data_IF_885102457718
#
_entry.id   IF_885102457718
#
_cell.length_a   1.000
_cell.length_b   1.000
_cell.length_c   1.000
_cell.angle_alpha   90.00
_cell.angle_beta   90.00
_cell.angle_gamma   90.00
#
_symmetry.space_group_name_H-M   'P 1'
#
loop_
_entity.id
_entity.type
_entity.pdbx_description
1 polymer ?
#
# COMPACT_ATOMS: atom_id res chain seq x y z
N UNK A 1 -1.92 58.66 -42.27
CA UNK A 1 -3.09 58.04 -42.51
C UNK A 1 -3.12 56.67 -41.86
N UNK A 2 -1.67 55.96 -42.10
CA UNK A 2 -1.71 54.23 -41.59
C UNK A 2 -2.18 54.13 -39.94
N UNK A 3 -1.63 54.98 -39.29
CA UNK A 3 -1.61 54.77 -37.73
C UNK A 3 -3.26 54.64 -37.14
N UNK A 4 -3.78 55.75 -38.46
CA UNK A 4 -5.21 56.08 -37.86
C UNK A 4 -6.37 54.91 -37.99
N UNK A 5 -6.30 54.09 -39.39
CA UNK A 5 -6.41 53.23 -39.80
C UNK A 5 -6.01 51.94 -39.23
N UNK A 6 -5.24 51.63 -38.21
CA UNK A 6 -4.80 50.70 -37.06
C UNK A 6 -5.18 50.92 -36.25
N UNK A 7 -5.64 52.18 -35.68
CA UNK A 7 -6.57 52.47 -34.45
C UNK A 7 -7.86 52.27 -34.38
N UNK A 8 -8.40 52.34 -35.94
CA UNK A 8 -9.81 52.19 -36.01
C UNK A 8 -10.15 50.78 -36.75
N UNK A 9 -9.42 49.60 -36.64
CA UNK A 9 -9.53 48.46 -36.83
C UNK A 9 -9.01 47.77 -35.45
N UNK A 10 -8.23 47.91 -35.04
CA UNK A 10 -8.20 47.94 -33.14
C UNK A 10 -9.50 48.02 -32.61
N UNK A 11 -10.10 49.43 -32.92
CA UNK A 11 -11.68 49.51 -31.97
C UNK A 11 -12.52 48.91 -32.77
N UNK A 12 -12.68 48.30 -34.25
CA UNK A 12 -13.61 47.60 -34.62
C UNK A 12 -13.43 46.18 -33.89
N UNK A 13 -12.24 45.38 -33.91
CA UNK A 13 -11.95 43.97 -33.18
C UNK A 13 -12.55 44.29 -31.57
N UNK A 14 -12.15 45.81 -31.08
CA UNK A 14 -12.14 45.43 -29.95
C UNK A 14 -14.36 45.03 -29.48
N UNK A 15 -15.14 45.82 -30.44
CA UNK A 15 -16.74 45.39 -30.31
C UNK A 15 -17.03 44.06 -31.03
N UNK A 16 -15.85 43.40 -31.60
CA UNK A 16 -16.47 42.37 -31.90
C UNK A 16 -16.12 40.91 -30.52
N UNK A 17 -16.16 41.47 -29.43
CA UNK A 17 -15.60 40.92 -28.32
C UNK A 17 -17.61 40.14 -27.79
N UNK A 18 -17.39 38.60 -28.37
CA UNK A 18 -18.39 37.96 -28.43
C UNK A 18 -19.24 37.89 -26.95
N UNK A 19 -20.17 38.80 -26.95
CA UNK A 19 -20.96 38.76 -25.71
C UNK A 19 -21.86 37.07 -26.07
N UNK A 20 -21.33 36.42 -24.61
CA UNK A 20 -22.21 35.01 -25.02
C UNK A 20 -23.35 35.65 -24.82
N UNK A 21 -24.58 34.86 -25.95
CA UNK A 21 -26.35 35.18 -26.03
C UNK A 21 -26.17 34.43 -24.47
N UNK A 22 -26.76 35.21 -23.17
CA UNK A 22 -27.29 34.59 -22.68
C UNK A 22 -28.92 34.04 -21.96
N UNK A 23 -29.71 34.22 -23.15
CA UNK A 23 -30.76 33.73 -24.00
C UNK A 23 -31.19 32.19 -22.58
N UNK A 24 -31.90 32.39 -22.06
CA UNK A 24 -32.14 31.13 -21.64
C UNK A 24 -33.25 30.13 -22.54
N UNK A 25 -32.84 29.05 -22.95
CA UNK A 25 -33.94 27.75 -23.63
C UNK A 25 -34.45 26.80 -22.62
N UNK A 26 -36.15 27.40 -22.58
CA UNK A 26 -36.99 26.61 -22.18
C UNK A 26 -37.78 25.06 -22.88
N UNK A 27 -36.74 24.72 -24.14
CA UNK A 27 -37.08 23.48 -24.30
C UNK A 27 -37.54 22.50 -24.01
N UNK A 28 -37.98 21.47 -24.26
CA UNK A 28 -38.17 20.43 -23.65
C UNK A 28 -37.48 18.87 -23.89
N UNK A 29 -36.88 19.18 -25.51
CA UNK A 29 -35.83 18.45 -25.90
C UNK A 29 -34.44 18.32 -25.84
N UNK A 30 -34.25 19.37 -25.01
CA UNK A 30 -32.62 19.58 -24.72
C UNK A 30 -32.35 18.60 -22.75
N UNK A 31 -31.79 17.82 -23.20
CA UNK A 31 -31.04 16.89 -21.99
C UNK A 31 -29.49 17.53 -21.94
N UNK A 32 -29.57 17.74 -20.11
CA UNK A 32 -28.04 17.55 -19.82
C UNK A 32 -27.47 16.67 -20.13
N UNK A 33 -26.28 16.16 -19.72
CA UNK A 33 -24.61 15.45 -20.71
C UNK A 33 -24.20 15.48 -19.23
N UNK A 34 -23.61 13.78 -18.45
CA UNK A 34 -22.69 13.65 -17.32
C UNK A 34 -21.65 13.17 -17.48
N UNK A 35 -20.54 13.52 -17.16
CA UNK A 35 -19.46 12.88 -17.23
C UNK A 35 -19.23 11.15 -16.43
N UNK A 36 -20.43 10.70 -16.36
CA UNK A 36 -20.72 9.66 -15.40
C UNK A 36 -21.93 9.29 -15.22
N UNK A 37 -22.79 8.24 -15.39
CA UNK A 37 -23.74 7.58 -14.95
C UNK A 37 -23.96 7.35 -14.02
N UNK A 38 -22.96 6.74 -13.06
CA UNK A 38 -23.12 6.40 -11.76
C UNK A 38 -21.87 6.84 -11.09
N UNK A 39 -21.67 6.98 -9.66
CA UNK A 39 -20.69 7.38 -9.04
C UNK A 39 -20.54 6.19 -7.46
N UNK A 40 -19.65 5.33 -7.98
CA UNK A 40 -19.65 4.51 -7.04
C UNK A 40 -18.03 4.60 -6.48
N UNK A 41 -18.54 4.85 -5.02
CA UNK A 41 -17.36 4.23 -3.82
C UNK A 41 -17.29 3.02 -3.47
N UNK A 42 -16.27 2.72 -3.26
CA UNK A 42 -15.47 1.21 -2.93
C UNK A 42 -15.98 1.29 -1.61
N UNK A 43 -14.85 1.05 -0.68
CA UNK A 43 -14.80 0.89 0.71
C UNK A 43 -14.94 1.45 1.51
N UNK A 44 -16.42 2.55 2.08
CA UNK A 44 -16.47 3.56 2.77
C UNK A 44 -16.41 2.92 4.76
N UNK A 45 -15.36 3.17 5.31
CA UNK A 45 -15.63 3.25 6.51
C UNK A 45 -16.68 3.78 7.31
N UNK A 46 -18.02 3.03 8.39
CA UNK A 46 -18.73 4.31 9.20
C UNK A 46 -18.20 4.75 9.86
N UNK A 47 -18.54 6.27 9.69
CA UNK A 47 -18.37 7.36 10.59
C UNK A 47 -17.52 8.58 9.89
N UNK A 48 -16.07 8.14 9.09
CA UNK A 48 -15.45 8.68 8.82
C UNK A 48 -15.71 9.23 7.77
N UNK A 49 -16.61 8.84 6.73
CA UNK A 49 -16.82 9.11 5.78
C UNK A 49 -15.84 9.19 4.84
N UNK A 50 -16.20 9.25 2.81
CA UNK A 50 -15.34 8.85 2.03
C UNK A 50 -14.36 10.31 1.48
N UNK A 51 -13.56 9.98 0.83
CA UNK A 51 -12.89 11.05 -0.80
C UNK A 51 -14.52 12.04 -1.38
N UNK A 52 -13.84 13.25 -1.53
CA UNK A 52 -14.97 13.83 -2.52
C UNK A 52 -14.71 13.05 -3.87
N UNK A 53 -15.72 12.61 -4.60
CA UNK A 53 -15.66 12.46 -5.87
C UNK A 53 -16.61 13.47 -6.73
N UNK A 54 -15.80 14.02 -8.02
CA UNK A 54 -16.38 14.84 -8.69
C UNK A 54 -16.85 14.41 -10.01
N UNK A 55 -17.90 14.89 -10.11
CA UNK A 55 -18.86 14.96 -11.72
C UNK A 55 -19.15 16.05 -12.19
N UNK A 56 -18.79 16.13 -13.50
CA UNK A 56 -19.23 17.40 -14.66
C UNK A 56 -21.26 17.17 -14.74
N UNK A 57 -21.55 18.65 -15.22
CA UNK A 57 -23.15 18.08 -15.55
C UNK A 57 -22.65 19.04 -17.17
N UNK A 58 -22.69 19.05 -18.18
CA UNK A 58 -23.03 19.56 -19.19
C UNK A 58 -24.18 20.41 -19.75
N UNK A 59 -24.33 21.36 -20.00
CA UNK A 59 -25.51 22.01 -21.33
C UNK A 59 -24.25 21.76 -22.54
N UNK A 60 -24.52 21.13 -23.23
CA UNK A 60 -24.69 20.94 -24.90
C UNK A 60 -24.76 21.68 -25.63
N UNK A 61 -25.61 22.29 -25.09
CA UNK A 61 -26.93 23.79 -26.12
C UNK A 61 -25.89 24.86 -26.48
N UNK A 62 -26.46 25.40 -27.56
CA UNK A 62 -25.59 27.05 -27.94
C UNK A 62 -26.10 28.15 -26.68
N UNK A 63 -27.54 27.70 -25.99
CA UNK A 63 -28.21 29.01 -25.36
C UNK A 63 -28.07 28.06 -23.59
N UNK A 64 -28.12 29.66 -23.01
CA UNK A 64 -28.40 28.52 -21.68
C UNK A 64 -29.10 28.45 -21.20
N UNK A 65 -28.91 26.97 -20.04
CA UNK A 65 -29.96 26.23 -19.72
C UNK A 65 -30.80 26.78 -18.43
N UNK A 66 -31.56 26.87 -17.47
CA UNK A 66 -31.84 26.46 -15.95
C UNK A 66 -32.10 25.05 -15.41
N UNK A 67 -31.30 24.77 -14.32
CA UNK A 67 -31.84 23.64 -14.28
C UNK A 67 -32.41 24.06 -12.58
N UNK A 68 -34.20 23.56 -12.79
CA UNK A 68 -34.94 23.61 -11.79
C UNK A 68 -34.22 23.39 -10.60
N UNK A 69 -34.03 22.37 -10.55
CA UNK A 69 -33.49 21.51 -9.35
C UNK A 69 -32.71 20.11 -9.22
N UNK A 70 -31.83 20.54 -8.70
CA UNK A 70 -30.87 19.40 -8.35
C UNK A 70 -30.89 19.19 -7.19
N UNK A 71 -31.08 18.00 -6.47
CA UNK A 71 -30.72 17.45 -5.53
C UNK A 71 -30.88 15.56 -4.80
N UNK A 72 -30.53 15.51 -3.94
CA UNK A 72 -30.08 13.83 -3.27
C UNK A 72 -32.03 13.24 -3.62
N UNK A 73 -31.86 12.21 -4.03
CA UNK A 73 -33.09 11.65 -3.70
C UNK A 73 -33.72 11.39 -2.59
N UNK A 74 -32.77 10.84 -1.57
CA UNK A 74 -33.57 10.51 -0.54
C UNK A 74 -33.49 11.25 0.62
N UNK A 75 -33.40 12.41 -0.03
CA UNK A 75 -33.07 14.25 0.63
C UNK A 75 -32.27 14.43 1.97
N UNK A 76 -33.40 14.02 3.14
CA UNK A 76 -32.22 14.24 4.66
C UNK A 76 -31.44 13.14 5.22
N UNK A 77 -31.96 12.19 4.68
CA UNK A 77 -31.84 10.17 5.04
C UNK A 77 -30.94 9.84 4.09
N UNK A 78 -30.40 10.66 3.28
CA UNK A 78 -29.66 10.36 2.40
C UNK A 78 -28.17 10.37 3.55
N UNK A 79 -27.43 9.19 2.60
CA UNK A 79 -25.96 9.16 2.87
C UNK A 79 -24.91 9.81 2.30
N UNK A 80 -25.30 10.41 1.58
CA UNK A 80 -24.42 11.22 0.50
C UNK A 80 -24.63 13.17 0.91
N UNK A 81 -23.58 13.19 0.25
CA UNK A 81 -23.93 15.18 0.94
C UNK A 81 -22.94 15.70 -0.85
N UNK A 82 -23.61 16.95 -1.17
CA UNK A 82 -23.01 17.45 -2.18
C UNK A 82 -22.22 18.96 -2.09
N UNK A 83 -21.80 18.71 -3.43
CA UNK A 83 -21.11 20.69 -2.77
C UNK A 83 -21.58 20.47 -4.77
N UNK A 84 -22.89 21.53 -5.12
CA UNK A 84 -23.11 22.14 -6.08
C UNK A 84 -22.75 23.65 -6.24
N UNK A 85 -21.64 23.35 -7.35
CA UNK A 85 -21.46 24.50 -8.12
C UNK A 85 -19.94 25.70 -6.94
N UNK A 86 -19.33 25.27 -5.87
CA UNK A 86 -18.91 25.17 -5.16
C UNK A 86 -19.72 25.70 -3.50
N UNK A 87 -20.88 25.47 -3.81
CA UNK A 87 -22.10 25.48 -3.03
C UNK A 87 -21.84 24.22 -1.80
N UNK A 88 -21.61 24.21 -0.80
CA UNK A 88 -22.24 22.64 0.51
C UNK A 88 -23.85 23.37 0.94
N UNK A 89 -24.25 22.13 -0.48
CA UNK A 89 -25.93 22.07 0.07
C UNK A 89 -26.66 20.60 -0.66
N UNK A 90 -27.31 19.96 -0.16
CA UNK A 90 -27.70 18.86 -0.85
C UNK A 90 -29.31 18.92 -1.58
N UNK A 91 -29.67 20.39 -1.65
CA UNK A 91 -30.32 20.58 -2.93
C UNK A 91 -30.32 22.25 -3.11
N UNK A 92 -30.34 22.12 -4.42
CA UNK A 92 -29.93 23.71 -4.79
C UNK A 92 -31.19 23.90 -6.66
N UNK A 93 -31.88 25.09 -6.15
CA UNK A 93 -32.85 25.23 -7.12
C UNK A 93 -32.35 26.27 -8.07
N UNK A 94 -33.05 26.29 -9.02
CA UNK A 94 -32.74 26.98 -10.32
C UNK A 94 -30.79 27.51 -10.46
N UNK A 95 -30.12 26.72 -11.13
CA UNK A 95 -28.54 26.99 -11.31
C UNK A 95 -28.78 26.68 -12.87
N UNK A 96 -28.45 28.20 -13.05
CA UNK A 96 -27.97 28.54 -14.09
C UNK A 96 -26.75 27.91 -14.67
N UNK A 97 -26.81 27.16 -16.15
CA UNK A 97 -25.47 26.51 -16.89
C UNK A 97 -25.48 27.62 -18.25
N UNK A 98 -23.97 28.00 -18.63
CA UNK A 98 -24.29 29.24 -19.53
C UNK A 98 -24.00 27.96 -20.99
N UNK A 99 -24.80 28.52 -22.45
CA UNK A 99 -24.33 27.69 -23.35
C UNK A 99 -23.11 27.01 -23.41
N UNK A 100 -22.73 25.95 -23.72
CA UNK A 100 -21.90 24.99 -24.03
C UNK A 100 -20.82 25.25 -22.69
N UNK A 101 -21.43 25.27 -21.72
CA UNK A 101 -20.71 25.23 -20.39
C UNK A 101 -20.78 23.99 -19.70
N UNK A 102 -20.23 24.16 -18.59
CA UNK A 102 -20.57 22.93 -17.39
C UNK A 102 -20.41 23.44 -16.16
N UNK A 103 -21.50 22.64 -15.11
CA UNK A 103 -21.25 23.50 -13.86
C UNK A 103 -20.55 21.46 -13.02
N UNK A 104 -19.56 21.63 -11.74
CA UNK A 104 -19.16 20.70 -11.28
C UNK A 104 -19.80 20.21 -9.96
N UNK A 105 -20.18 18.93 -9.61
CA UNK A 105 -20.58 18.66 -8.27
C UNK A 105 -19.45 17.53 -8.08
N UNK A 106 -19.48 17.96 -6.45
CA UNK A 106 -18.45 16.85 -5.93
C UNK A 106 -19.60 16.12 -4.96
N UNK A 107 -19.25 14.81 -4.36
CA UNK A 107 -20.42 14.20 -3.64
C UNK A 107 -19.41 13.22 -3.01
N UNK A 108 -19.80 13.54 -1.70
CA UNK A 108 -19.43 12.81 -0.54
C UNK A 108 -19.98 11.55 0.25
N UNK A 109 -19.69 10.60 0.29
CA UNK A 109 -20.51 9.49 1.02
C UNK A 109 -19.98 9.65 2.62
N UNK A 110 -21.12 9.47 3.86
CA UNK A 110 -20.74 9.40 5.56
C UNK A 110 -21.87 8.41 5.89
N UNK A 111 -21.16 7.51 6.15
CA UNK A 111 -22.12 6.36 6.46
C UNK A 111 -21.94 6.21 7.58
N UNK A 112 -23.11 5.93 8.34
CA UNK A 112 -23.42 5.40 9.86
C UNK A 112 -23.43 3.81 10.30
N UNK A 113 -22.69 3.87 11.63
CA UNK A 113 -22.43 2.79 11.70
C UNK A 113 -23.42 1.90 12.38
N UNK A 114 -23.17 0.40 12.03
CA UNK A 114 -24.72 -0.85 12.48
C UNK A 114 -23.98 -2.05 12.86
N UNK A 115 -24.92 -2.88 12.92
CA UNK A 115 -24.22 -4.01 13.89
C UNK A 115 -23.69 -5.23 12.99
N UNK A 116 -24.02 -5.16 11.51
CA UNK A 116 -23.11 -6.04 10.37
C UNK A 116 -21.87 -5.78 10.57
N UNK A 117 -21.45 -7.59 9.96
CA UNK A 117 -19.70 -7.45 10.42
C UNK A 117 -19.10 -7.11 8.75
N UNK A 118 -20.05 -7.68 7.73
CA UNK A 118 -20.07 -7.76 6.59
C UNK A 118 -20.40 -6.26 5.90
N UNK A 119 -19.52 -6.18 4.67
CA UNK A 119 -19.60 -4.88 4.18
C UNK A 119 -21.43 -4.81 3.31
N UNK A 120 -22.21 -3.75 3.30
CA UNK A 120 -23.15 -3.54 2.94
C UNK A 120 -23.23 -2.47 1.73
N UNK A 121 -23.77 -2.51 1.21
CA UNK A 121 -24.37 -1.49 0.05
C UNK A 121 -25.67 -0.54 0.36
N UNK A 122 -25.28 1.57 -0.08
CA UNK A 122 -25.78 2.38 0.25
C UNK A 122 -25.86 2.79 -1.02
N UNK A 123 -27.07 3.19 -1.16
CA UNK A 123 -27.64 3.77 -2.82
C UNK A 123 -28.64 5.07 -2.41
N UNK A 124 -28.03 5.85 -3.54
CA UNK A 124 -28.85 7.03 -3.60
C UNK A 124 -29.07 7.32 -5.34
N UNK A 125 -29.54 8.82 -5.48
CA UNK A 125 -29.27 9.47 -7.00
C UNK A 125 -29.26 10.93 -6.64
N UNK A 126 -28.97 11.63 -7.98
CA UNK A 126 -28.39 12.48 -7.84
C UNK A 126 -29.37 13.09 -8.93
N UNK A 127 -30.58 13.69 -8.62
CA UNK A 127 -31.78 13.89 -9.55
C UNK A 127 -31.68 15.06 -10.21
N UNK A 128 -32.05 15.67 -11.18
CA UNK A 128 -31.95 16.72 -11.81
C UNK A 128 -33.37 17.27 -12.69
N UNK A 129 -33.76 18.30 -12.71
CA UNK A 129 -35.29 18.86 -13.16
C UNK A 129 -35.00 19.94 -13.91
N UNK A 130 -35.32 20.17 -15.61
CA UNK A 130 -34.56 20.36 -16.71
C UNK A 130 -35.40 20.51 -17.38
N UNK A 131 -36.58 21.87 -17.64
CA UNK A 131 -37.43 22.29 -19.02
C UNK A 131 -38.46 20.72 -18.84
N UNK A 132 -38.79 19.93 -17.68
CA UNK A 132 -39.88 18.94 -17.56
C UNK A 132 -38.86 17.41 -17.90
N UNK A 133 -37.62 17.72 -18.16
CA UNK A 133 -36.79 16.42 -18.57
C UNK A 133 -36.22 16.07 -17.00
N UNK A 134 -36.41 14.90 -16.26
CA UNK A 134 -36.10 14.30 -15.31
C UNK A 134 -34.78 13.51 -15.57
N UNK A 135 -33.54 13.75 -15.04
CA UNK A 135 -32.32 12.52 -15.19
C UNK A 135 -31.97 12.32 -14.23
N UNK A 136 -31.26 11.33 -13.81
CA UNK A 136 -30.42 11.01 -12.45
C UNK A 136 -29.69 10.45 -12.41
N UNK A 137 -28.31 11.07 -11.69
CA UNK A 137 -26.73 9.95 -11.61
C UNK A 137 -27.16 9.23 -9.95
N UNK A 138 -26.58 8.06 -10.67
CA UNK A 138 -26.57 6.59 -9.42
C UNK A 138 -25.48 6.84 -8.90
N UNK A 139 -26.00 7.01 -7.55
CA UNK A 139 -24.63 6.91 -6.09
C UNK A 139 -24.62 5.80 -5.79
N UNK A 140 -23.85 5.10 -5.64
CA UNK A 140 -23.63 3.63 -4.54
C UNK A 140 -22.34 3.80 -3.85
N UNK A 141 -22.20 3.00 -2.38
CA UNK A 141 -21.41 2.88 -1.61
C UNK A 141 -21.09 1.59 -0.83
N UNK A 142 -20.27 1.17 -0.82
CA UNK A 142 -19.91 -0.37 -0.32
C UNK A 142 -19.45 0.19 1.14
N UNK A 143 -20.60 0.81 2.18
CA UNK A 143 -20.29 0.63 3.94
C UNK A 143 -19.51 -0.57 4.27
N UNK A 144 -18.89 -0.39 5.44
CA UNK A 144 -18.14 -1.48 6.13
C UNK A 144 -17.56 -0.57 7.48
N UNK A 145 -18.40 -1.55 8.77
CA UNK A 145 -18.13 -1.34 10.16
C UNK A 145 -16.82 -1.58 10.74
N UNK A 146 -15.83 -1.36 11.62
CA UNK A 146 -14.52 -0.80 11.84
C UNK A 146 -14.48 -1.15 13.35
N UNK A 147 -13.20 -1.15 13.79
CA UNK A 147 -12.77 -1.08 15.12
C UNK A 147 -11.82 0.35 14.92
N UNK A 148 -12.28 1.55 15.23
CA UNK A 148 -11.10 2.41 15.65
C UNK A 148 -10.39 2.28 16.91
N UNK A 149 -8.86 2.58 16.61
CA UNK A 149 -8.15 2.82 17.21
C UNK A 149 -7.71 4.40 17.00
N UNK A 150 -7.90 5.10 17.95
CA UNK A 150 -8.06 6.74 18.04
C UNK A 150 -6.82 6.72 18.92
N UNK A 151 -5.41 6.08 19.19
CA UNK A 151 -4.09 6.03 19.59
C UNK A 151 -4.51 5.17 20.95
N UNK A 152 -3.48 5.09 21.26
CA UNK A 152 -3.54 4.58 23.09
C UNK A 152 -2.18 3.63 22.95
N UNK A 153 -2.61 2.41 24.12
CA UNK A 153 -1.72 1.53 25.04
C UNK A 153 -2.50 0.22 25.03
N UNK A 154 -2.60 -1.04 23.99
CA UNK A 154 -2.87 -2.27 24.91
C UNK A 154 -2.31 -2.12 26.02
N UNK A 155 -2.83 -2.57 27.26
CA UNK A 155 -1.76 -2.72 28.67
C UNK A 155 -2.58 -4.12 29.15
N UNK A 156 -3.14 -4.98 28.24
CA UNK A 156 -3.30 -6.41 28.72
C UNK A 156 -3.12 -7.25 27.55
N UNK A 157 -2.96 -8.58 27.60
CA UNK A 157 -3.23 -9.54 26.81
C UNK A 157 -4.40 -9.33 25.58
N UNK A 158 -4.06 -8.82 24.40
CA UNK A 158 -5.18 -8.92 23.50
C UNK A 158 -4.97 -9.50 22.12
N UNK A 159 -6.08 -9.93 21.78
CA UNK A 159 -6.11 -10.74 20.37
C UNK A 159 -7.54 -9.90 19.77
N UNK A 160 -6.93 -9.57 18.34
CA UNK A 160 -7.66 -9.13 17.18
C UNK A 160 -7.75 -9.98 16.53
N UNK A 161 -9.23 -10.11 15.75
CA UNK A 161 -10.12 -11.30 14.93
C UNK A 161 -10.24 -10.69 13.66
N UNK A 162 -11.10 -11.53 12.85
CA UNK A 162 -11.30 -11.03 11.49
C UNK A 162 -12.64 -10.33 11.59
N UNK A 163 -13.10 -10.08 12.36
CA UNK A 163 -14.68 -9.99 12.60
C UNK A 163 -15.24 -8.50 11.66
N UNK A 164 -14.00 -7.77 12.34
CA UNK A 164 -14.31 -6.53 11.57
C UNK A 164 -12.87 -5.84 11.42
N UNK A 165 -12.61 -5.20 10.36
CA UNK A 165 -11.13 -4.55 10.31
C UNK A 165 -10.56 -3.53 11.51
N UNK A 166 -9.43 -3.23 11.59
CA UNK A 166 -9.16 -2.16 12.35
C UNK A 166 -8.44 -0.88 11.39
N UNK A 167 -8.82 0.19 12.15
CA UNK A 167 -8.66 1.31 11.54
C UNK A 167 -8.34 2.10 12.87
N UNK A 168 -6.46 2.40 12.47
CA UNK A 168 -6.06 3.13 13.44
C UNK A 168 -5.70 4.87 12.98
N UNK A 169 -6.59 5.14 13.73
CA UNK A 169 -6.47 6.97 13.26
C UNK A 169 -5.11 7.85 13.87
N UNK A 170 -4.53 7.33 14.64
CA UNK A 170 -3.03 7.82 15.54
C UNK A 170 -2.05 6.34 15.96
N UNK A 171 -1.39 6.33 16.18
CA UNK A 171 -0.34 5.63 16.68
C UNK A 171 -1.22 4.55 17.90
N UNK A 172 -0.79 3.12 17.73
CA UNK A 172 -1.11 2.18 18.71
C UNK A 172 0.12 1.73 19.71
N UNK A 173 0.18 1.70 20.59
CA UNK A 173 1.32 1.19 21.55
C UNK A 173 0.96 -0.41 22.06
N UNK A 174 1.19 -1.46 21.82
CA UNK A 174 1.70 -2.23 22.67
C UNK A 174 2.77 -2.08 23.70
N UNK A 175 2.29 -2.37 25.46
CA UNK A 175 2.93 -2.18 26.29
C UNK A 175 3.95 -3.35 26.42
N UNK A 176 5.09 -3.09 27.28
CA UNK A 176 5.87 -3.58 27.68
C UNK A 176 5.31 -5.23 28.39
N UNK A 177 5.90 -6.29 28.41
CA UNK A 177 5.20 -7.51 28.86
C UNK A 177 3.76 -7.98 28.30
N UNK A 178 3.60 -7.24 27.72
CA UNK A 178 2.02 -7.52 27.03
C UNK A 178 2.08 -7.67 25.37
N UNK A 179 1.56 -8.84 25.05
CA UNK A 179 0.97 -9.25 23.52
C UNK A 179 0.41 -9.15 22.95
N UNK A 180 0.02 -8.59 21.91
CA UNK A 180 -0.88 -8.50 20.94
C UNK A 180 -0.96 -9.79 19.72
N UNK A 181 -1.85 -10.46 19.42
CA UNK A 181 -1.95 -11.96 19.07
C UNK A 181 -3.30 -11.35 18.10
N UNK A 182 -2.71 -11.11 16.35
CA UNK A 182 -3.20 -10.88 15.77
C UNK A 182 -3.52 -12.01 14.97
N UNK A 183 -4.97 -12.97 14.35
CA UNK A 183 -5.50 -13.97 13.86
C UNK A 183 -5.96 -13.51 12.61
N UNK A 184 -6.04 -15.44 11.98
CA UNK A 184 -5.68 -15.26 10.39
C UNK A 184 -7.17 -14.06 10.25
N UNK A 185 -6.41 -13.61 8.38
CA UNK A 185 -7.83 -12.83 7.86
C UNK A 185 -8.00 -11.07 8.65
N UNK A 186 -7.17 -10.93 9.66
CA UNK A 186 -7.73 -10.04 10.39
C UNK A 186 -6.69 -8.80 9.39
N UNK A 187 -7.76 -7.89 9.38
CA UNK A 187 -7.29 -6.58 8.22
C UNK A 187 -6.46 -5.18 9.22
N UNK A 188 -6.21 -4.49 8.63
CA UNK A 188 -5.31 -3.52 10.40
C UNK A 188 -4.76 -2.56 8.96
N UNK A 189 -5.37 -1.49 9.00
CA UNK A 189 -5.99 -0.27 8.40
C UNK A 189 -5.11 0.99 9.09
N UNK A 190 -4.52 1.98 8.29
CA UNK A 190 -3.72 2.78 8.88
C UNK A 190 -4.18 3.89 8.21
N UNK A 191 -4.27 4.92 9.40
CA UNK A 191 -4.36 6.62 8.34
C UNK A 191 -3.33 6.78 8.29
N UNK A 192 -2.84 8.24 7.48
CA UNK A 192 -1.82 8.84 6.80
C UNK A 192 -0.77 9.58 8.62
N UNK A 193 0.51 9.49 8.83
CA UNK A 193 1.04 9.36 9.74
C UNK A 193 0.88 8.46 10.94
N UNK A 194 0.29 7.41 10.97
CA UNK A 194 -0.19 6.46 11.85
C UNK A 194 0.93 5.48 12.28
N UNK A 195 1.43 4.92 13.43
CA UNK A 195 2.60 3.82 13.63
C UNK A 195 2.12 2.97 14.51
N UNK A 196 2.38 1.64 14.35
CA UNK A 196 2.21 0.54 15.10
C UNK A 196 3.41 0.40 16.02
N UNK A 197 3.77 1.03 17.36
CA UNK A 197 4.72 0.75 18.01
C UNK A 197 4.50 -0.88 19.18
N UNK A 198 5.36 -1.21 19.07
CA UNK A 198 5.68 -2.66 19.90
C UNK A 198 6.38 -2.81 21.22
N UNK A 199 6.47 -2.52 22.20
CA UNK A 199 7.10 -2.47 23.53
C UNK A 199 7.23 -3.73 23.99
N UNK A 200 5.69 -4.59 23.73
CA UNK A 200 5.93 -5.97 24.22
C UNK A 200 5.91 -7.01 23.02
N UNK A 201 5.30 -7.60 22.84
CA UNK A 201 5.07 -9.00 22.29
C UNK A 201 4.40 -8.63 20.59
N UNK A 202 4.60 -8.76 19.58
CA UNK A 202 3.62 -9.18 18.54
C UNK A 202 3.61 -10.41 17.64
N UNK A 203 2.55 -10.83 17.70
CA UNK A 203 2.40 -12.39 17.02
C UNK A 203 1.10 -12.18 16.09
N UNK A 204 1.75 -12.24 14.67
CA UNK A 204 0.90 -11.88 13.35
C UNK A 204 0.54 -14.11 13.04
N UNK A 205 -0.86 -14.26 13.30
CA UNK A 205 -1.09 -15.58 12.85
C UNK A 205 -1.56 -15.82 11.39
N UNK A 206 -1.17 -15.51 10.29
CA UNK A 206 -2.01 -15.36 9.52
C UNK A 206 -2.08 -17.05 8.78
N UNK A 207 -2.77 -17.28 7.49
CA UNK A 207 -2.75 -18.40 7.33
C UNK A 207 -2.54 -18.40 5.47
N UNK A 208 -1.96 -18.61 4.53
CA UNK A 208 -2.47 -18.67 2.77
C UNK A 208 -3.10 -18.30 2.29
N UNK A 209 -4.79 -18.47 2.53
CA UNK A 209 -5.59 -17.95 2.18
C UNK A 209 -6.69 -16.84 3.04
N UNK A 210 -5.90 -16.64 4.12
CA UNK A 210 -6.66 -15.92 4.80
C UNK A 210 -4.88 -15.09 5.96
N UNK A 211 -4.00 -13.93 4.88
CA UNK A 211 -3.44 -13.41 5.40
C UNK A 211 -4.09 -12.42 6.22
N UNK A 212 -2.25 -11.64 7.18
CA UNK A 212 -3.05 -11.01 8.19
C UNK A 212 -2.68 -9.63 6.92
N UNK A 213 -3.67 -8.77 6.99
CA UNK A 213 -3.29 -7.41 6.35
C UNK A 213 -2.94 -6.30 6.76
N UNK A 214 -1.46 -5.85 6.46
CA UNK A 214 -1.28 -4.12 7.24
C UNK A 214 -1.50 -3.22 6.05
N UNK A 215 -1.79 -2.07 6.05
CA UNK A 215 -1.91 -1.34 4.64
C UNK A 215 -2.58 0.09 5.21
N UNK A 216 -2.68 1.02 4.09
CA UNK A 216 -3.25 2.26 4.52
C UNK A 216 -5.16 2.14 4.52
N UNK A 217 -5.41 3.05 5.05
CA UNK A 217 -7.12 3.10 4.98
C UNK A 217 -7.88 3.71 3.93
N UNK A 218 -6.83 4.37 2.64
CA UNK A 218 -6.86 4.67 1.59
C UNK A 218 -6.66 2.94 0.42
N UNK A 219 -8.69 3.25 0.39
CA UNK A 219 -8.45 1.63 -0.45
C UNK A 219 -8.99 1.98 -1.69
N UNK A 220 -8.97 3.16 -2.24
CA UNK A 220 -9.70 3.35 -3.61
C UNK A 220 -8.18 2.52 -4.57
N UNK A 221 -8.41 2.22 -5.46
CA UNK A 221 -7.93 1.61 -6.69
C UNK A 221 -6.10 2.80 -7.05
N UNK A 222 -6.76 3.87 -7.00
CA UNK A 222 -5.28 4.41 -7.29
C UNK A 222 -4.51 4.17 -6.08
N UNK A 223 -4.96 4.12 -5.11
CA UNK A 223 -3.86 4.25 -3.69
C UNK A 223 -3.36 2.97 -3.45
N UNK A 224 -3.82 1.65 -3.94
CA UNK A 224 -3.37 0.00 -4.39
C UNK A 224 -2.13 0.30 -3.74
N UNK A 225 -1.34 0.63 -4.62
CA UNK A 225 0.42 0.38 -4.21
C UNK A 225 1.14 1.53 -4.22
N UNK A 226 0.28 2.32 -3.63
CA UNK A 226 0.88 3.94 -3.60
C UNK A 226 1.76 4.09 -1.91
N UNK A 227 3.42 4.30 -2.61
CA UNK A 227 4.14 3.81 -1.24
C UNK A 227 3.68 5.03 -0.04
N UNK A 228 4.35 4.99 1.28
CA UNK A 228 4.71 6.20 2.39
C UNK A 228 3.26 6.68 2.55
N UNK A 229 2.13 5.71 2.90
CA UNK A 229 0.32 6.19 3.39
C UNK A 229 0.62 6.25 4.77
N UNK A 230 1.45 5.44 5.54
CA UNK A 230 1.67 5.55 7.11
C UNK A 230 3.27 4.95 7.78
N UNK A 231 3.30 4.79 9.02
CA UNK A 231 5.23 4.87 9.06
C UNK A 231 5.37 3.94 9.15
N UNK A 232 4.54 2.37 9.43
CA UNK A 232 5.37 1.20 9.81
C UNK A 232 4.87 0.03 10.87
N UNK A 233 5.70 -0.33 11.04
CA UNK A 233 5.54 -1.25 12.25
C UNK A 233 6.75 -0.90 12.81
N UNK A 234 6.84 -0.77 14.66
CA UNK A 234 8.42 -0.26 14.91
C UNK A 234 8.87 -1.21 16.96
N UNK A 235 9.10 -2.21 16.25
CA UNK A 235 9.66 -3.70 17.38
C UNK A 235 10.71 -2.10 18.60
N UNK A 236 10.36 -1.67 19.32
CA UNK A 236 11.14 -0.87 20.47
C UNK A 236 12.48 -1.75 20.67
N UNK A 237 13.30 -1.77 21.59
CA UNK A 237 14.52 -2.82 22.42
C UNK A 237 14.08 -3.72 23.41
N UNK A 238 12.56 -3.15 23.77
CA UNK A 238 11.72 -3.51 24.81
C UNK A 238 10.96 -4.83 24.42
N UNK A 239 11.00 -5.16 23.21
CA UNK A 239 10.36 -5.82 22.66
C UNK A 239 10.79 -7.42 22.67
N UNK A 240 10.15 -8.60 22.52
CA UNK A 240 10.93 -9.57 22.26
C UNK A 240 9.86 -10.58 21.96
N UNK A 241 10.37 -11.88 21.37
CA UNK A 241 9.51 -12.96 20.95
C UNK A 241 9.16 -12.66 19.44
N UNK A 242 9.06 -11.49 19.08
CA UNK A 242 7.93 -10.78 17.86
C UNK A 242 8.13 -11.71 16.68
N UNK A 243 6.90 -12.64 16.26
CA UNK A 243 6.28 -13.49 14.97
C UNK A 243 5.45 -12.75 14.20
N UNK A 244 5.63 -12.90 13.05
CA UNK A 244 5.07 -12.60 11.94
C UNK A 244 5.03 -13.46 10.74
N UNK A 245 3.78 -14.40 10.62
CA UNK A 245 3.73 -15.08 9.91
C UNK A 245 2.31 -15.31 9.04
N UNK A 246 2.27 -15.35 7.57
CA UNK A 246 1.49 -15.49 6.86
C UNK A 246 1.20 -13.89 6.33
N UNK A 247 1.95 -12.53 6.67
CA UNK A 247 0.95 -11.05 6.99
C UNK A 247 1.39 -10.56 4.92
N UNK A 248 0.75 -9.63 4.89
CA UNK A 248 1.18 -8.43 3.46
C UNK A 248 1.35 -7.47 3.99
N UNK A 249 2.25 -6.57 4.79
CA UNK A 249 2.36 -5.40 4.93
C UNK A 249 2.94 -4.68 3.69
N UNK A 250 2.06 -3.48 3.53
CA UNK A 250 2.26 -2.85 2.78
C UNK A 250 1.79 -1.15 2.97
N UNK A 251 2.51 -0.14 1.67
CA UNK A 251 2.18 0.85 1.97
C UNK A 251 2.40 2.13 2.48
N UNK A 252 4.00 1.35 3.26
CA UNK A 252 4.44 2.23 4.40
C UNK A 252 5.34 2.81 3.97
N UNK A 253 5.88 4.07 4.58
CA UNK A 253 7.35 4.84 4.86
C UNK A 253 9.04 3.40 4.94
N UNK A 254 8.33 2.83 6.12
CA UNK A 254 9.13 1.64 5.97
C UNK A 254 8.47 0.35 6.85
N UNK A 255 8.30 -0.83 6.25
CA UNK A 255 7.88 -1.65 6.71
C UNK A 255 7.69 -1.79 8.05
N UNK A 256 8.85 -2.59 8.19
CA UNK A 256 9.62 -2.57 9.58
C UNK A 256 10.46 -2.29 10.40
N UNK A 257 10.55 -1.70 11.26
CA UNK A 257 12.21 -1.24 11.94
C UNK A 257 11.96 -2.06 13.16
N UNK A 258 13.24 -2.42 13.52
CA UNK A 258 13.01 -3.12 14.42
C UNK A 258 14.91 -2.45 15.23
N UNK A 259 14.43 -2.12 16.53
CA UNK A 259 15.75 -1.50 17.36
C UNK A 259 16.63 -2.51 18.59
N UNK A 260 17.50 -2.93 18.50
CA UNK A 260 18.02 -3.86 19.03
C UNK A 260 18.36 -5.14 18.82
N UNK A 261 19.43 -6.21 19.28
CA UNK A 261 19.28 -7.70 19.05
C UNK A 261 18.14 -8.18 20.62
N UNK A 262 17.40 -9.19 20.25
CA UNK A 262 16.20 -10.05 21.11
C UNK A 262 17.37 -10.02 22.30
N UNK A 263 16.63 -9.90 23.62
CA UNK A 263 17.26 -10.03 24.97
C UNK A 263 17.59 -11.55 25.38
N UNK A 264 16.40 -12.25 25.00
CA UNK A 264 15.91 -13.91 25.36
C UNK A 264 16.18 -14.58 24.64
N UNK A 265 17.71 -14.47 23.85
CA UNK A 265 18.58 -15.46 22.88
C UNK A 265 17.63 -15.83 21.79
N UNK A 266 16.71 -15.29 21.80
CA UNK A 266 15.73 -15.32 20.31
C UNK A 266 16.19 -13.90 18.92
N UNK A 267 15.81 -14.42 17.81
CA UNK A 267 15.94 -13.03 17.09
C UNK A 267 14.72 -12.00 17.52
N UNK A 268 15.20 -10.32 17.21
CA UNK A 268 14.06 -9.44 17.47
C UNK A 268 12.73 -10.11 16.43
N UNK A 269 12.98 -10.14 15.22
CA UNK A 269 11.99 -10.34 14.92
C UNK A 269 12.06 -12.37 13.82
N UNK A 270 11.25 -12.76 14.10
CA UNK A 270 10.66 -14.19 13.09
C UNK A 270 9.79 -13.95 12.58
N UNK A 271 9.96 -13.36 10.57
CA UNK A 271 9.24 -13.46 10.12
C UNK A 271 9.42 -14.63 8.93
N UNK A 272 8.16 -15.27 8.55
CA UNK A 272 7.78 -16.45 7.74
C UNK A 272 6.78 -16.13 6.55
N UNK A 273 6.77 -16.84 5.02
CA UNK A 273 6.10 -16.73 4.55
C UNK A 273 4.93 -15.17 4.01
N UNK A 274 5.37 -14.30 4.42
CA UNK A 274 5.31 -13.07 4.41
C UNK A 274 4.99 -12.48 2.77
N UNK A 275 4.73 -11.03 2.84
CA UNK A 275 4.74 -10.35 1.46
C UNK A 275 4.90 -8.65 2.09
N UNK A 276 6.16 -8.04 2.08
CA UNK A 276 6.77 -7.06 2.36
C UNK A 276 6.51 -6.12 0.80
N UNK A 277 5.86 -5.12 0.59
CA UNK A 277 5.71 -4.32 -0.62
C UNK A 277 5.43 -2.84 -0.59
N UNK A 278 5.91 -2.41 -1.48
CA UNK A 278 5.72 -0.89 -1.54
C UNK A 278 6.07 0.11 -0.68
N UNK A 279 7.19 0.21 -0.35
CA UNK A 279 7.53 1.34 0.83
C UNK A 279 8.53 2.47 -0.27
N UNK A 280 8.64 3.43 0.79
CA UNK A 280 8.91 4.50 0.46
C UNK A 280 10.69 4.49 0.45
N UNK A 281 10.92 3.80 1.92
CA UNK A 281 12.59 3.58 2.66
C UNK A 281 12.98 2.46 2.14
N UNK A 282 12.28 2.06 3.05
CA UNK A 282 12.52 0.23 2.63
C UNK A 282 11.16 -0.99 3.70
N UNK A 283 11.78 -2.42 3.45
CA UNK A 283 10.88 -3.39 3.42
C UNK A 283 10.89 -3.62 5.54
N UNK A 284 12.50 -3.59 5.48
CA UNK A 284 13.01 -3.52 6.52
C UNK A 284 13.91 -3.36 7.25
N UNK A 285 14.24 -2.51 8.46
CA UNK A 285 14.98 -1.82 8.68
C UNK A 285 15.72 -2.19 10.17
N UNK A 286 16.86 -2.57 10.66
CA UNK A 286 17.72 -3.03 11.61
C UNK A 286 18.70 -2.29 12.33
N UNK A 287 18.65 -1.63 13.59
CA UNK A 287 19.58 -1.00 14.04
C UNK A 287 20.15 -2.03 14.77
N UNK A 288 21.11 -2.47 15.05
CA UNK A 288 21.84 -3.32 15.61
C UNK A 288 20.81 -4.04 16.16
N UNK A 289 20.04 -5.08 15.54
CA UNK A 289 19.19 -5.99 15.51
C UNK A 289 19.07 -7.22 15.05
N UNK A 290 18.23 -8.15 15.21
CA UNK A 290 17.93 -9.28 14.34
C UNK A 290 17.02 -9.61 13.84
N UNK A 291 17.12 -10.76 12.61
CA UNK A 291 16.17 -11.12 11.54
C UNK A 291 16.42 -12.32 11.46
N UNK A 292 15.24 -13.24 11.69
CA UNK A 292 15.25 -14.88 11.19
C UNK A 292 13.95 -14.67 9.72
N UNK A 293 14.27 -14.57 8.81
CA UNK A 293 13.93 -14.42 8.00
C UNK A 293 13.27 -15.42 6.95
N UNK A 294 12.31 -15.97 6.68
CA UNK A 294 12.15 -17.77 5.90
C UNK A 294 10.86 -17.09 4.98
N UNK A 295 10.92 -18.11 3.35
CA UNK A 295 10.06 -17.76 2.57
C UNK A 295 8.96 -16.71 2.44
N UNK A 296 9.60 -15.59 2.41
CA UNK A 296 9.38 -14.02 2.12
C UNK A 296 9.63 -13.62 0.90
N UNK A 297 8.84 -12.42 0.58
CA UNK A 297 8.84 -11.73 -1.10
C UNK A 297 9.04 -10.08 -0.30
N UNK A 298 9.91 -9.87 -1.10
CA UNK A 298 10.07 -8.43 -0.58
C UNK A 298 10.07 -7.61 -2.01
N UNK A 299 9.78 -6.60 -2.28
CA UNK A 299 9.79 -6.10 -3.61
C UNK A 299 9.55 -4.34 -3.50
N UNK A 300 9.08 -3.45 -4.45
CA UNK A 300 9.26 -1.97 -4.69
C UNK A 300 9.21 -1.18 -3.95
N UNK A 301 10.69 -1.17 -3.27
CA UNK A 301 11.00 -0.32 -2.19
C UNK A 301 11.75 0.77 -2.49
N UNK A 302 11.52 2.13 -1.95
CA UNK A 302 12.65 3.30 -2.95
C UNK A 302 13.97 3.22 -2.57
N UNK A 303 14.53 2.54 -1.75
CA UNK A 303 16.17 2.47 -1.07
C UNK A 303 16.34 0.81 -1.08
N UNK A 304 15.88 0.57 0.24
CA UNK A 304 15.97 -0.62 0.43
C UNK A 304 15.23 -2.26 0.37
N UNK A 305 15.42 -3.35 0.34
CA UNK A 305 14.19 -4.00 0.55
C UNK A 305 14.50 -4.26 2.40
N UNK A 306 16.05 -4.74 2.85
CA UNK A 306 16.65 -5.31 3.86
C UNK A 306 17.76 -4.05 4.12
N UNK A 307 17.87 -3.26 5.12
CA UNK A 307 18.78 -2.45 5.84
C UNK A 307 18.98 -2.53 6.49
N UNK A 308 20.74 -3.28 6.78
CA UNK A 308 20.80 -3.70 8.75
C UNK A 308 22.04 -3.09 8.91
N UNK A 309 22.09 -2.10 9.91
CA UNK A 309 22.90 -1.23 10.41
C UNK A 309 23.62 -1.32 11.95
N UNK A 310 24.82 -1.35 12.33
CA UNK A 310 25.33 -1.60 13.49
C UNK A 310 25.41 -2.81 13.93
N UNK A 311 25.45 -3.31 13.22
CA UNK A 311 25.56 -5.25 13.40
C UNK A 311 24.32 -6.12 13.51
N UNK A 312 24.47 -6.79 14.31
CA UNK A 312 23.20 -7.46 13.96
C UNK A 312 23.48 -9.05 13.63
N UNK A 313 22.63 -9.94 13.70
CA UNK A 313 22.28 -11.30 13.35
C UNK A 313 21.18 -11.56 12.67
N UNK A 314 21.42 -12.11 11.16
CA UNK A 314 20.68 -12.19 10.17
C UNK A 314 20.74 -13.49 9.53
N UNK A 315 19.80 -14.39 9.73
CA UNK A 315 18.92 -15.59 9.05
C UNK A 315 17.95 -15.53 8.16
N UNK A 316 18.77 -15.76 7.17
CA UNK A 316 17.30 -15.41 5.86
C UNK A 316 17.57 -16.82 4.96
N UNK A 317 16.69 -17.60 4.79
CA UNK A 317 16.51 -18.52 3.93
C UNK A 317 15.11 -18.38 3.21
N UNK A 318 15.44 -19.14 2.16
CA UNK A 318 14.31 -19.15 0.75
C UNK A 318 13.67 -18.14 1.01
N UNK A 319 13.77 -16.65 0.50
CA UNK A 319 13.36 -15.48 0.37
C UNK A 319 13.88 -14.97 -0.77
N UNK A 320 12.86 -13.94 -1.00
CA UNK A 320 12.64 -13.62 -3.14
C UNK A 320 12.86 -12.14 -2.27
N UNK A 321 14.25 -11.44 -2.63
CA UNK A 321 14.29 -10.04 -2.85
C UNK A 321 14.56 -9.53 -3.98
N UNK A 322 13.60 -9.44 -4.62
CA UNK A 322 13.62 -8.57 -6.21
C UNK A 322 13.36 -7.12 -5.92
N UNK A 323 14.12 -6.72 -6.50
CA UNK A 323 15.03 -4.95 -6.24
C UNK A 323 14.20 -4.21 -7.86
N UNK A 324 12.91 -4.46 -7.89
CA UNK A 324 12.47 -3.73 -8.92
C UNK A 324 11.74 -2.72 -8.60
N UNK A 325 11.79 -1.56 -8.88
CA UNK A 325 11.30 -0.69 -8.80
C UNK A 325 10.38 0.49 -9.74
N UNK A 326 9.37 -0.28 -10.61
CA UNK A 326 9.12 0.47 -11.81
C UNK A 326 8.55 2.29 -11.48
N UNK A 327 7.56 2.48 -10.39
CA UNK A 327 7.47 3.62 -9.78
C UNK A 327 8.43 4.63 -9.71
N UNK A 328 9.55 4.10 -8.90
CA UNK A 328 10.45 5.14 -8.66
C UNK A 328 12.00 4.93 -8.78
N UNK A 329 12.82 5.57 -8.92
CA UNK A 329 13.83 5.05 -9.26
C UNK A 329 15.09 5.00 -8.01
N UNK A 330 15.18 3.76 -7.88
CA UNK A 330 16.40 3.26 -6.30
C UNK A 330 17.54 2.95 -7.34
N UNK A 331 18.49 3.75 -6.09
CA UNK A 331 19.93 3.98 -6.25
C UNK A 331 20.75 3.13 -5.45
N UNK A 332 20.56 2.43 -4.28
CA UNK A 332 21.13 1.78 -3.57
C UNK A 332 20.83 -0.07 -3.15
N UNK A 333 21.30 -1.04 -2.89
CA UNK A 333 21.30 -2.30 -2.90
C UNK A 333 20.21 -2.67 -2.63
N UNK A 334 19.20 -3.52 -2.92
CA UNK A 334 18.43 -4.47 -2.44
C UNK A 334 18.87 -4.81 -0.96
N UNK A 335 19.98 -5.78 -0.53
CA UNK A 335 20.16 -5.76 0.99
C UNK A 335 21.11 -5.05 0.91
N UNK A 336 21.33 -4.09 1.97
CA UNK A 336 22.31 -3.72 2.42
C UNK A 336 23.03 -3.81 4.04
N UNK A 337 23.78 -4.37 4.46
CA UNK A 337 24.43 -4.20 5.81
C UNK A 337 25.71 -4.43 6.12
N UNK A 338 25.71 -3.66 7.63
CA UNK A 338 26.86 -2.91 8.30
C UNK A 338 27.22 -3.35 9.42
N UNK A 339 27.86 -3.32 9.72
CA UNK A 339 28.95 -3.18 11.02
C UNK A 339 28.82 -1.94 12.15
N UNK A 340 28.28 -1.04 11.18
CA UNK A 340 28.52 0.45 11.47
C UNK A 340 27.41 0.91 11.09
N UNK A 341 26.71 1.41 12.13
CA UNK A 341 25.64 2.50 12.39
C UNK A 341 26.20 4.04 12.74
N UNK A 342 24.81 4.90 12.63
CA UNK A 342 25.48 6.49 12.81
C UNK A 342 26.07 6.69 14.49
N UNK A 343 25.72 5.41 15.45
CA UNK A 343 26.02 5.91 16.75
C UNK A 343 26.21 4.84 17.38
N UNK A 344 26.92 3.46 16.76
CA UNK A 344 27.05 2.37 17.50
C UNK A 344 27.82 1.17 16.34
N UNK A 345 28.43 0.37 16.59
CA UNK A 345 28.76 -0.56 15.92
C UNK A 345 28.80 -1.96 16.60
N UNK A 346 28.51 -3.44 15.96
CA UNK A 346 28.74 -4.48 16.86
C UNK A 346 29.26 -5.57 15.71
N UNK A 347 29.53 -6.55 16.35
CA UNK A 347 29.95 -7.62 15.05
C UNK A 347 28.22 -8.17 14.55
N UNK A 348 28.87 -8.33 13.08
CA UNK A 348 27.65 -8.58 12.27
C UNK A 348 27.89 -10.25 11.63
N UNK A 349 26.63 -11.05 11.96
CA UNK A 349 26.55 -12.27 11.82
C UNK A 349 25.27 -12.88 10.31
N UNK A 350 25.63 -12.96 9.51
CA UNK A 350 24.93 -13.07 8.21
C UNK A 350 24.79 -14.99 7.69
N UNK A 351 23.41 -15.41 7.63
CA UNK A 351 23.47 -16.46 7.02
C UNK A 351 22.21 -16.20 5.98
N UNK A 352 22.69 -16.45 5.06
CA UNK A 352 21.84 -16.28 3.53
C UNK A 352 22.05 -17.40 3.08
N UNK A 353 21.08 -18.29 2.71
CA UNK A 353 20.72 -19.82 1.94
C UNK A 353 19.73 -20.04 1.20
N UNK A 354 19.70 -20.42 -0.11
CA UNK A 354 18.77 -20.72 -1.06
C UNK A 354 17.85 -18.94 -1.37
N UNK A 355 18.45 -18.30 -0.86
CA UNK A 355 18.01 -16.59 -1.06
C UNK A 355 17.89 -16.27 -2.97
N UNK A 356 16.87 -15.93 -3.71
CA UNK A 356 17.04 -14.99 -4.98
C UNK A 356 16.79 -13.09 -4.48
N UNK A 357 18.64 -13.00 -4.73
CA UNK A 357 18.81 -11.18 -4.42
C UNK A 357 18.56 -10.65 -5.98
N UNK A 358 17.85 -9.98 -6.27
CA UNK A 358 17.90 -9.77 -8.09
C UNK A 358 16.80 -8.35 -8.13
N UNK A 359 17.25 -7.77 -9.21
CA UNK A 359 16.80 -6.27 -9.33
C UNK A 359 17.52 -5.83 -10.50
N UNK A 360 17.01 -4.47 -10.89
CA UNK A 360 17.64 -3.38 -11.78
C UNK A 360 18.81 -3.24 -11.41
N UNK A 361 19.56 -2.91 -10.23
CA UNK A 361 21.05 -2.19 -9.73
C UNK A 361 21.98 -3.40 -10.27
N UNK A 362 23.29 -2.61 -10.42
CA UNK A 362 24.84 -4.10 -10.44
C UNK A 362 24.93 -4.95 -10.10
N UNK A 363 24.73 -4.54 -8.77
CA UNK A 363 24.58 -4.87 -7.27
C UNK A 363 23.63 -4.81 -6.41
N UNK A 364 22.70 -5.76 -6.30
CA UNK A 364 21.59 -6.42 -4.64
C UNK A 364 22.26 -6.78 -3.56
N UNK A 365 23.35 -6.96 -3.41
CA UNK A 365 23.85 -7.57 -2.21
C UNK A 365 25.49 -6.44 -1.99
N UNK A 366 24.76 -5.99 -0.62
CA UNK A 366 25.96 -4.78 -0.40
C UNK A 366 26.04 -5.42 1.06
N UNK A 367 27.76 -5.60 1.69
CA UNK A 367 28.09 -5.93 2.90
C UNK A 367 29.11 -5.02 3.05
N UNK A 368 29.32 -3.92 4.19
CA UNK A 368 29.94 -3.13 4.22
C UNK A 368 30.94 -3.30 5.98
N UNK A 369 32.08 -3.79 5.88
CA UNK A 369 33.10 -3.59 6.97
C UNK A 369 33.60 -1.91 7.46
N UNK A 370 33.14 -1.26 8.38
CA UNK A 370 33.70 -0.07 8.64
C UNK A 370 34.57 0.18 9.67
N UNK A 371 34.86 -0.89 11.18
CA UNK A 371 35.04 -1.12 12.65
C UNK A 371 36.10 -1.80 12.71
N UNK A 372 35.97 -2.18 13.88
CA UNK A 372 37.27 -3.20 14.09
C UNK A 372 35.90 -4.92 14.74
N UNK A 373 34.90 -4.45 14.80
CA UNK A 373 33.64 -5.55 14.42
C UNK A 373 34.19 -6.53 13.87
N UNK A 374 33.83 -7.67 14.21
CA UNK A 374 33.84 -9.26 13.52
C UNK A 374 32.72 -9.20 12.83
N UNK A 375 33.33 -9.77 11.44
CA UNK A 375 32.01 -9.97 10.25
C UNK A 375 32.09 -11.59 10.10
N UNK A 376 30.76 -12.15 10.07
CA UNK A 376 30.71 -13.31 9.95
C UNK A 376 29.95 -13.63 8.86
N UNK A 377 29.95 -14.31 7.70
CA UNK A 377 29.08 -14.48 6.53
C UNK A 377 29.59 -16.11 5.78
N UNK A 378 27.90 -16.62 6.23
CA UNK A 378 27.61 -17.69 5.53
C UNK A 378 26.41 -17.39 4.64
N UNK A 379 27.67 -17.20 3.33
CA UNK A 379 26.47 -16.98 1.62
C UNK A 379 26.40 -17.76 0.84
N UNK A 380 25.58 -18.77 0.50
CA UNK A 380 25.75 -19.63 0.10
C UNK A 380 24.10 -20.23 -0.80
N UNK A 381 24.46 -21.07 -2.01
CA UNK A 381 23.52 -21.34 -2.40
C UNK A 381 22.27 -20.48 -3.17
N UNK A 382 22.85 -19.05 -3.26
CA UNK A 382 22.09 -17.94 -3.71
C UNK A 382 22.01 -18.04 -5.20
N UNK A 383 21.30 -17.13 -5.39
CA UNK A 383 20.98 -16.19 -6.70
C UNK A 383 21.49 -14.79 -6.49
N UNK A 384 22.42 -14.02 -6.82
CA UNK A 384 22.92 -12.76 -6.62
C UNK A 384 23.09 -11.84 -8.31
N UNK A 385 22.11 -10.85 -8.17
CA UNK A 385 22.94 -9.82 -9.10
C UNK A 385 24.04 -9.24 -8.15
N UNK A 386 25.29 -9.60 -9.18
CA UNK A 386 26.46 -8.70 -8.72
C UNK A 386 27.63 -9.06 -9.03
N UNK A 387 28.41 -8.14 -9.42
CA UNK A 387 30.03 -8.49 -10.56
C UNK A 387 30.77 -8.97 -9.80
N UNK A 388 30.80 -8.63 -8.11
CA UNK A 388 31.63 -8.82 -7.25
C UNK A 388 31.91 -10.61 -7.26
N UNK A 389 32.96 -11.51 -7.94
CA UNK A 389 33.13 -13.04 -7.77
C UNK A 389 33.85 -13.29 -6.60
N UNK A 390 34.00 -12.41 -5.42
CA UNK A 390 34.48 -12.98 -3.95
C UNK A 390 33.82 -14.06 -3.20
N UNK A 391 32.28 -14.22 -3.30
CA UNK A 391 31.08 -14.77 -2.76
C UNK A 391 31.54 -16.92 -3.22
N UNK A 392 31.14 -17.63 -2.48
CA UNK A 392 31.20 -18.89 -2.12
C UNK A 392 30.73 -19.18 -3.41
N UNK A 393 31.54 -20.36 -4.57
CA UNK A 393 31.53 -20.99 -5.65
C UNK A 393 29.69 -21.87 -5.59
N UNK A 394 28.95 -22.15 -4.82
CA UNK A 394 27.86 -22.42 -4.33
C UNK A 394 27.19 -21.43 -5.15
N UNK A 395 26.77 -20.02 -4.83
CA UNK A 395 25.85 -19.24 -5.38
C UNK A 395 26.13 -18.92 -7.41
N UNK A 396 24.91 -18.71 -7.77
CA UNK A 396 24.94 -18.32 -8.79
C UNK A 396 24.80 -16.60 -9.12
N UNK A 397 26.48 -16.34 -9.29
CA UNK A 397 26.18 -14.72 -9.75
C UNK A 397 26.07 -14.25 -10.92
N UNK A 398 25.40 -13.21 -11.07
CA UNK A 398 25.29 -12.51 -12.43
C UNK A 398 24.31 -13.55 -13.22
N UNK A 399 23.36 -14.61 -12.68
CA UNK A 399 22.36 -15.52 -13.42
C UNK A 399 20.74 -14.54 -13.32
N UNK A 400 20.25 -14.33 -14.52
CA UNK A 400 18.92 -13.93 -14.39
C UNK A 400 18.04 -15.26 -13.66
N UNK A 401 17.24 -14.98 -12.77
CA UNK A 401 16.63 -16.14 -12.37
C UNK A 401 14.93 -16.20 -13.23
N UNK A 402 14.80 -15.23 -14.29
CA UNK A 402 13.90 -15.61 -15.14
C UNK A 402 12.18 -15.81 -14.29
N UNK A 403 12.22 -14.50 -13.73
CA UNK A 403 10.65 -14.43 -13.11
C UNK A 403 9.19 -14.65 -14.08
N UNK A 404 8.18 -15.11 -13.89
CA UNK A 404 7.18 -14.77 -14.74
C UNK A 404 6.78 -13.51 -15.35
N UNK A 405 6.98 -12.36 -14.01
CA UNK A 405 6.56 -11.05 -14.71
C UNK A 405 6.80 -10.14 -13.50
N UNK A 406 8.23 -9.21 -13.35
CA UNK A 406 8.67 -8.60 -12.18
C UNK A 406 7.86 -7.48 -12.65
N UNK A 407 7.19 -6.93 -13.74
CA UNK A 407 6.89 -5.66 -14.07
C UNK A 407 5.62 -5.78 -13.29
N UNK A 408 4.70 -6.93 -12.93
CA UNK A 408 3.47 -6.93 -12.58
C UNK A 408 3.87 -7.19 -11.07
N UNK A 409 5.13 -7.30 -10.53
CA UNK A 409 5.20 -8.26 -9.31
C UNK A 409 4.82 -9.57 -9.14
N UNK A 410 4.67 -10.46 -10.44
CA UNK A 410 5.13 -11.80 -9.98
C UNK A 410 6.44 -12.35 -10.39
N UNK A 411 6.82 -12.54 -9.18
CA UNK A 411 8.03 -13.56 -8.83
C UNK A 411 8.18 -14.33 -8.67
N UNK A 412 6.51 -14.93 -9.29
CA UNK A 412 7.08 -16.93 -9.33
C UNK A 412 8.27 -17.27 -10.42
N UNK A 413 8.66 -18.39 -10.30
CA UNK A 413 10.05 -19.03 -10.96
C UNK A 413 9.07 -19.34 -12.73
N UNK A 414 9.78 -18.87 -14.20
CA UNK A 414 9.50 -19.81 -15.35
C UNK A 414 9.77 -20.89 -15.31
N UNK A 415 9.06 -21.57 -16.23
CA UNK A 415 10.03 -23.27 -17.03
C UNK A 415 10.95 -22.76 -17.06
N UNK A 416 12.02 -23.62 -16.88
CA UNK A 416 13.66 -23.81 -17.40
C UNK A 416 14.39 -22.63 -17.17
N UNK A 417 13.59 -21.58 -15.63
CA UNK A 417 14.92 -21.09 -14.61
C UNK A 417 16.18 -21.87 -14.44
N UNK A 418 17.74 -21.11 -14.58
CA UNK A 418 18.15 -21.70 -14.08
C UNK A 418 18.72 -21.78 -11.80
N UNK A 419 17.43 -20.84 -11.34
CA UNK A 419 17.38 -21.54 -10.19
C UNK A 419 16.52 -22.56 -9.72
N UNK A 420 16.09 -23.83 -10.66
CA UNK A 420 15.30 -24.51 -10.27
C UNK A 420 15.98 -25.74 -9.88
N UNK A 421 15.69 -26.55 -8.77
CA UNK A 421 16.46 -27.41 -7.82
C UNK A 421 18.04 -27.12 -8.04
N UNK A 422 18.31 -26.21 -7.16
CA UNK A 422 19.76 -25.23 -7.24
C UNK A 422 20.20 -24.85 -5.32
N UNK A 423 18.92 -25.17 -4.84
CA UNK A 423 18.73 -25.17 -3.70
C UNK A 423 19.58 -25.95 -2.86
N UNK A 424 20.14 -25.48 -1.86
CA UNK A 424 20.78 -26.67 -0.15
C UNK A 424 19.81 -27.29 0.23
N UNK A 425 19.58 -28.48 0.66
CA UNK A 425 18.52 -29.31 1.59
C UNK A 425 19.01 -28.77 2.97
N UNK A 426 17.83 -28.23 3.27
CA UNK A 426 17.38 -27.86 4.57
C UNK A 426 16.79 -28.32 5.43
N UNK A 427 16.80 -29.75 5.14
CA UNK A 427 16.19 -31.15 5.91
C UNK A 427 16.41 -30.98 7.53
N UNK A 428 17.66 -30.82 8.12
CA UNK A 428 18.29 -30.52 8.81
C UNK A 428 18.24 -29.41 9.72
N UNK A 429 17.22 -28.26 9.48
CA UNK A 429 17.40 -26.96 9.65
C UNK A 429 16.23 -27.01 10.65
N UNK A 430 17.06 -26.25 12.11
CA UNK A 430 15.52 -26.45 12.96
C UNK A 430 14.79 -25.52 12.35
N UNK A 431 14.69 -24.90 11.42
CA UNK A 431 13.05 -24.43 11.18
C UNK A 431 12.57 -24.81 9.88
N UNK A 432 13.24 -25.94 9.33
CA UNK A 432 12.60 -27.51 8.28
C UNK A 432 10.76 -27.03 7.94
N UNK A 433 10.53 -28.36 9.35
CA UNK A 433 9.34 -28.25 9.55
C UNK A 433 8.26 -27.15 9.96
N UNK A 434 8.66 -26.28 10.45
CA UNK A 434 7.77 -25.08 10.42
C UNK A 434 7.75 -24.28 9.40
N UNK A 435 8.83 -23.60 8.75
CA UNK A 435 8.79 -22.35 8.08
C UNK A 435 9.12 -23.06 6.57
N UNK A 436 10.47 -23.94 6.20
CA UNK A 436 11.01 -24.49 5.11
C UNK A 436 10.76 -25.51 4.36
N UNK A 437 9.79 -26.21 4.79
CA UNK A 437 9.38 -27.40 4.46
C UNK A 437 8.35 -27.23 3.29
N UNK A 438 7.88 -26.23 3.47
CA UNK A 438 6.73 -25.57 2.39
C UNK A 438 7.47 -24.29 1.53
N UNK A 439 6.66 -24.17 0.60
CA UNK A 439 7.02 -22.35 -0.02
C UNK A 439 6.05 -21.41 0.18
N UNK A 440 6.17 -20.13 -0.41
CA UNK A 440 4.71 -19.67 0.85
C UNK A 440 3.32 -19.69 -0.26
N UNK A 441 3.49 -20.34 -1.37
CA UNK A 441 2.26 -20.98 -1.87
C UNK A 441 1.74 -22.48 -1.65
N UNK A 442 2.21 -22.91 -0.23
CA UNK A 442 2.27 -23.76 0.43
C UNK A 442 2.74 -25.10 -0.51
N UNK A 443 3.15 -25.05 -1.13
CA UNK A 443 3.72 -26.27 -2.37
C UNK A 443 5.16 -26.95 -1.18
N UNK A 444 5.13 -28.37 -1.36
CA UNK A 444 6.00 -29.05 -0.42
C UNK A 444 7.48 -28.77 -1.69
N UNK A 445 8.28 -28.57 -0.71
CA UNK A 445 9.64 -28.38 -1.24
C UNK A 445 10.43 -29.62 -1.18
N UNK A 446 10.68 -30.00 -3.03
CA UNK A 446 11.32 -31.22 -2.66
C UNK A 446 13.14 -30.75 -3.02
N UNK A 447 14.35 -31.60 -2.80
CA UNK A 447 15.28 -31.67 -2.95
C UNK A 447 16.31 -32.00 -3.64
N UNK A 448 16.92 -31.10 -4.32
CA UNK A 448 16.96 -29.81 -4.06
C UNK A 448 15.83 -28.42 -4.51
N UNK A 449 16.19 -28.15 -3.85
CA UNK A 449 14.95 -27.19 -3.90
C UNK A 449 15.01 -25.99 -5.12
N UNK A 450 13.68 -25.28 -5.28
CA UNK A 450 13.96 -24.18 -6.10
C UNK A 450 14.56 -23.01 -4.77
N UNK A 451 15.54 -22.38 -5.65
CA UNK A 451 16.18 -20.88 -4.95
C UNK A 451 15.04 -19.98 -4.48
N UNK A 452 14.72 -19.03 -3.44
CA UNK A 452 13.57 -18.30 -2.83
C UNK A 452 12.18 -18.82 -2.64
N UNK A 453 11.12 -17.94 -2.44
CA UNK A 453 10.02 -18.09 -1.57
C UNK A 453 9.46 -18.88 -2.72
N UNK A 454 9.36 -19.41 -3.63
CA UNK A 454 8.47 -20.07 -4.63
C UNK A 454 9.43 -21.40 -4.91
N UNK A 455 8.33 -22.53 -4.84
CA UNK A 455 8.81 -23.87 -5.00
C UNK A 455 8.32 -23.85 -6.44
N UNK A 456 8.77 -25.23 -7.65
CA UNK A 456 8.25 -25.07 -8.84
C UNK A 456 8.81 -27.10 -9.46
#
# INVERSE_FOLDING_TARGET
>A
MRVIVSFLVLCLLAFTACRKNDDITTSTDIKLSFSSDTVLFDTVFTAVGSINKRIKVYNNDSKAINITNIRLGEGLSSFFSLIINGVFTNEKSNVQVGGKDSISIYVKATINSNTQNKPFIVEDSIEFNTNGNRQAIKLIAYGQNARFINGGTITSNTVWDARLPYIINRSVTVAEGVSLDISAGTKVYFHGSSVMNIRGTLNVNGAINSAVVFSSDRLENFYENEAGQWLGIRLFASSVNNKVNYAVIKNAVVGITADSVGQDGNAKLLLANSMIKNMTIAGFVGYSSSLTGFNNLFYNSGQYLIYGVGGGIYNLKQNTFAGFNPEFPRRTSALYFSDLSNTSFSDLSLDLINNIIWGSLPEELQIEKKTTASITSNIKYNVIKTSLQTYDKSNLLGIDPKFVDATTGNFRIQPGSPVLKKGMDLRSDIFYNPYLKQDIDFMQRTFPSTLGCYER
#
